data_IF_253968405408
#
_entry.id   IF_253968405408
#
_cell.length_a   1.000
_cell.length_b   1.000
_cell.length_c   1.000
_cell.angle_alpha   90.00
_cell.angle_beta   90.00
_cell.angle_gamma   90.00
#
_symmetry.space_group_name_H-M   'P 1'
#
loop_
_entity.id
_entity.type
_entity.pdbx_description
1 polymer ?
#
# COMPACT_ATOMS: atom_id res chain seq x y z
N UNK A 1 -13.44 -12.84 15.87
CA UNK A 1 -12.04 -11.69 16.62
C UNK A 1 -12.14 -11.50 14.89
N UNK A 2 -12.75 -11.21 14.25
CA UNK A 2 -12.61 -10.75 12.63
C UNK A 2 -12.30 -9.12 12.05
N UNK A 3 -10.79 -9.29 12.83
CA UNK A 3 -10.02 -8.23 12.11
C UNK A 3 -8.98 -8.56 10.88
N UNK A 4 -10.10 -8.63 10.11
CA UNK A 4 -10.18 -8.68 8.43
C UNK A 4 -9.51 -6.82 8.49
N UNK A 5 -8.49 -6.80 8.17
CA UNK A 5 -7.73 -5.72 7.33
C UNK A 5 -8.45 -5.24 6.69
N UNK A 6 -9.60 -4.62 6.69
CA UNK A 6 -10.58 -3.55 6.11
C UNK A 6 -9.93 -1.97 5.87
N UNK A 7 -9.32 -1.50 5.22
CA UNK A 7 -9.27 0.30 4.81
C UNK A 7 -7.86 0.62 4.90
N UNK A 8 -7.45 1.72 4.46
CA UNK A 8 -5.87 2.07 3.90
C UNK A 8 -4.95 2.34 5.21
N UNK A 9 -3.97 1.42 4.91
CA UNK A 9 -3.00 0.72 5.22
C UNK A 9 -1.54 1.34 4.81
N UNK A 10 -1.09 1.80 5.71
CA UNK A 10 0.35 2.77 6.01
C UNK A 10 1.40 2.22 6.42
N UNK A 11 2.52 1.74 5.83
CA UNK A 11 3.41 1.30 6.59
C UNK A 11 4.93 2.82 6.59
N UNK A 12 5.26 2.75 7.62
CA UNK A 12 5.78 4.02 7.82
C UNK A 12 7.95 3.25 8.16
N UNK A 13 8.57 4.38 7.70
CA UNK A 13 10.36 3.83 7.83
C UNK A 13 10.67 4.67 9.15
N UNK A 14 11.43 3.71 9.76
CA UNK A 14 11.69 4.00 11.21
C UNK A 14 11.95 5.75 11.66
N UNK A 15 12.24 6.74 10.31
CA UNK A 15 12.16 7.41 10.37
C UNK A 15 10.85 8.60 10.89
N UNK A 16 9.96 7.82 10.56
CA UNK A 16 8.57 8.44 10.76
C UNK A 16 7.82 8.76 9.39
N UNK A 17 8.74 8.71 8.05
CA UNK A 17 7.84 8.98 6.74
C UNK A 17 7.27 7.88 6.26
N UNK A 18 5.87 7.87 5.55
CA UNK A 18 4.90 7.05 4.92
C UNK A 18 6.07 6.21 3.75
N UNK A 19 6.17 4.62 3.99
CA UNK A 19 7.02 4.24 3.16
C UNK A 19 6.20 3.14 1.94
N UNK A 20 5.23 2.91 2.72
CA UNK A 20 4.12 2.15 1.69
C UNK A 20 2.56 2.75 2.34
N UNK A 21 2.01 3.10 1.20
CA UNK A 21 0.59 3.23 1.29
C UNK A 21 -0.40 2.41 0.14
N UNK A 22 -1.11 1.26 1.25
CA UNK A 22 -2.16 0.26 -0.35
C UNK A 22 -3.11 0.49 0.79
N UNK A 23 -4.41 -0.11 0.43
CA UNK A 23 -5.42 -0.09 0.83
C UNK A 23 -5.85 -1.53 0.78
N UNK A 24 -6.59 -2.16 1.87
CA UNK A 24 -6.82 -3.49 2.27
C UNK A 24 -8.04 -3.28 2.52
N UNK A 25 -9.40 -4.73 1.72
CA UNK A 25 -10.74 -5.31 1.32
C UNK A 25 -10.76 -6.69 1.86
N UNK A 26 -11.08 -6.85 3.42
CA UNK A 26 -11.30 -8.22 3.56
C UNK A 26 -9.74 -8.86 3.75
N UNK A 27 -8.72 -7.54 4.22
CA UNK A 27 -7.62 -8.70 4.11
C UNK A 27 -6.82 -9.03 3.07
N UNK A 28 -7.67 -9.01 1.57
CA UNK A 28 -6.36 -8.64 0.12
C UNK A 28 -6.45 -7.37 -0.30
N UNK A 29 -5.06 -7.17 -0.68
CA UNK A 29 -4.82 -5.63 -1.00
C UNK A 29 -6.16 -5.40 -2.42
N UNK A 30 -6.42 -4.22 -2.39
CA UNK A 30 -7.54 -3.86 -3.27
C UNK A 30 -7.54 -2.27 -3.60
N UNK A 31 -6.87 -1.73 -4.99
CA UNK A 31 -6.88 -0.74 -5.04
C UNK A 31 -5.16 -0.26 -5.49
N UNK A 32 -4.90 0.76 -5.29
CA UNK A 32 -3.52 1.61 -5.95
C UNK A 32 -2.62 1.87 -4.48
N UNK A 33 -1.82 0.52 -4.23
CA UNK A 33 -0.31 0.82 -3.41
C UNK A 33 0.65 1.87 -4.15
N UNK A 34 0.98 2.48 -3.17
CA UNK A 34 2.28 3.25 -3.54
C UNK A 34 3.65 3.51 -2.68
N UNK A 35 4.41 3.22 -3.50
CA UNK A 35 5.67 3.10 -2.30
C UNK A 35 6.31 4.63 -2.61
N UNK A 36 7.11 4.85 -1.24
CA UNK A 36 7.72 6.03 -1.07
C UNK A 36 9.19 5.71 -0.95
N UNK A 37 10.40 6.65 -0.96
CA UNK A 37 10.92 6.63 -0.52
C UNK A 37 11.58 7.57 1.09
N UNK A 38 12.60 7.64 1.51
CA UNK A 38 12.98 8.48 2.44
C UNK A 38 12.97 9.48 2.45
N UNK A 39 12.74 10.02 1.27
CA UNK A 39 12.09 11.63 1.36
C UNK A 39 10.75 11.96 1.02
N UNK A 40 9.94 10.80 1.42
CA UNK A 40 8.69 11.53 0.65
C UNK A 40 8.38 11.27 -0.82
N UNK A 41 9.46 10.37 -1.71
CA UNK A 41 9.04 10.60 -3.15
C UNK A 41 8.65 9.59 -3.62
N UNK A 42 7.49 9.55 -4.22
CA UNK A 42 7.07 8.71 -4.86
C UNK A 42 7.97 7.56 -5.82
N UNK A 43 7.96 6.51 -5.51
CA UNK A 43 8.80 5.86 -5.70
C UNK A 43 8.34 5.24 -6.99
N UNK A 44 7.08 4.60 -6.58
CA UNK A 44 6.39 3.14 -6.93
C UNK A 44 5.22 3.12 -7.09
N UNK A 45 4.22 2.82 -7.80
CA UNK A 45 2.73 2.76 -7.87
C UNK A 45 2.72 1.20 -8.10
N UNK A 46 1.90 0.54 -7.28
CA UNK A 46 1.41 -0.63 -8.12
C UNK A 46 -0.14 -1.01 -8.32
N UNK A 47 -1.08 -1.10 -8.87
CA UNK A 47 -2.46 -1.42 -8.55
C UNK A 47 -2.88 -2.83 -8.23
N UNK A 48 -3.91 -3.07 -7.55
CA UNK A 48 -4.06 -4.51 -7.06
C UNK A 48 -5.73 -4.63 -7.08
N UNK A 49 -6.10 -5.78 -7.34
CA UNK A 49 -7.48 -6.33 -7.52
C UNK A 49 -7.40 -7.24 -6.78
N UNK A 50 -8.28 -7.78 -5.74
CA UNK A 50 -7.87 -9.11 -4.89
C UNK A 50 -6.87 -9.89 -4.41
N UNK A 51 -5.65 -8.82 -4.05
CA UNK A 51 -4.36 -9.28 -3.86
C UNK A 51 -3.86 -9.39 -4.79
N UNK A 52 -4.48 -9.39 -6.80
CA UNK A 52 -3.39 -9.52 -7.77
C UNK A 52 -3.11 -8.16 -8.43
N UNK A 53 -1.54 -8.03 -8.69
CA UNK A 53 -0.98 -7.07 -9.31
C UNK A 53 -2.00 -6.64 -10.53
N UNK A 54 -2.24 -5.70 -11.23
CA UNK A 54 -2.58 -5.48 -12.14
C UNK A 54 -2.22 -4.70 -13.25
N UNK A 55 -1.38 -3.41 -12.43
CA UNK A 55 -0.63 -2.79 -12.82
C UNK A 55 1.08 -2.54 -11.95
N UNK A 56 2.08 -2.31 -12.37
CA UNK A 56 2.90 -1.63 -11.65
C UNK A 56 3.50 -0.50 -12.75
N UNK A 57 4.21 0.86 -11.98
CA UNK A 57 4.25 1.33 -12.70
C UNK A 57 5.81 2.36 -11.66
N UNK A 58 6.91 2.72 -12.46
CA UNK A 58 7.76 3.10 -11.97
C UNK A 58 8.27 4.60 -12.17
#
# INVERSE_FOLDING_TARGET
MDDKEHGPWKHYYQSGEVKVEANYINGLLDGLQKAYDQQGNLIQTQTYDMGIIKASSN
#
